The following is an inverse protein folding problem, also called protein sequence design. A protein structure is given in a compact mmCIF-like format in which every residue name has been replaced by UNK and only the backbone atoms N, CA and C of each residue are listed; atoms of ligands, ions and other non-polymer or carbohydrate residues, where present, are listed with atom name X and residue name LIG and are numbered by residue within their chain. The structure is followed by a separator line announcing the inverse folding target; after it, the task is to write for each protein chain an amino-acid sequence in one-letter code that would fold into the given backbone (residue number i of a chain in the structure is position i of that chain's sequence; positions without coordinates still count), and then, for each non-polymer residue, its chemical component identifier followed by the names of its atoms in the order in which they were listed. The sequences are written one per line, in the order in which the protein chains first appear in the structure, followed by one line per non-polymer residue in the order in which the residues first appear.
data_IF_470859247713
#
_entry.id   IF_470859247713
#
_cell.length_a   1.000
_cell.length_b   1.000
_cell.length_c   1.000
_cell.angle_alpha   90.00
_cell.angle_beta   90.00
_cell.angle_gamma   90.00
#
_symmetry.space_group_name_H-M   'P 1'
#
loop_
_entity.id
_entity.type
_entity.pdbx_description
1 polymer ?
#
# COMPACT_ATOMS: atom_id res chain seq x y z
N UNK A 1 -1.02 -19.83 11.48
CA UNK A 1 -0.11 -18.76 12.03
C UNK A 1 1.10 -19.50 11.61
N UNK A 2 1.78 -18.41 10.55
CA UNK A 2 3.25 -18.86 10.30
C UNK A 2 4.10 -18.02 11.10
N UNK A 3 4.90 -18.28 11.91
CA UNK A 3 5.91 -17.65 12.15
C UNK A 3 7.03 -16.91 11.53
N UNK A 4 7.87 -15.43 11.38
CA UNK A 4 8.08 -15.30 11.11
C UNK A 4 8.94 -14.05 11.83
N UNK A 5 10.19 -14.69 12.24
CA UNK A 5 11.16 -14.20 12.99
C UNK A 5 12.06 -13.03 11.86
N UNK A 6 11.56 -11.80 11.91
CA UNK A 6 12.66 -10.90 11.30
C UNK A 6 13.39 -10.03 12.05
N UNK A 7 14.23 -9.52 11.79
CA UNK A 7 15.06 -9.03 12.64
C UNK A 7 14.35 -6.88 13.11
N UNK A 8 13.80 -7.13 14.31
CA UNK A 8 12.77 -6.44 15.32
C UNK A 8 12.99 -4.88 15.81
N UNK A 9 14.07 -4.33 14.97
CA UNK A 9 14.75 -3.00 15.31
C UNK A 9 13.29 -2.29 15.34
N UNK A 10 12.57 -1.97 14.40
CA UNK A 10 11.43 -1.02 14.08
C UNK A 10 10.84 -1.51 15.02
N UNK A 11 10.43 -2.31 15.44
CA UNK A 11 9.22 -2.11 16.47
C UNK A 11 9.31 -2.28 17.83
N UNK A 12 10.61 -2.02 18.18
CA UNK A 12 11.07 -2.17 19.65
C UNK A 12 10.11 -1.13 20.38
N UNK A 13 9.97 -0.13 19.81
CA UNK A 13 9.20 0.46 20.61
C UNK A 13 7.32 0.69 20.45
N UNK A 14 7.14 -0.48 20.29
CA UNK A 14 5.48 -0.62 19.90
C UNK A 14 4.82 -2.24 20.88
N UNK A 15 4.40 -2.09 21.44
CA UNK A 15 3.42 -3.08 21.85
C UNK A 15 2.77 -3.93 21.06
N UNK A 16 2.58 -3.96 20.06
CA UNK A 16 2.19 -4.64 19.40
C UNK A 16 2.03 -4.10 17.67
N UNK A 17 2.70 -5.04 16.22
CA UNK A 17 2.76 -4.63 14.96
C UNK A 17 1.04 -5.39 14.30
N UNK A 18 0.73 -4.18 13.28
CA UNK A 18 -0.35 -4.90 12.46
C UNK A 18 0.24 -4.76 11.45
N UNK A 19 0.12 -5.66 10.33
CA UNK A 19 0.62 -5.60 8.94
C UNK A 19 -0.26 -6.12 7.91
N UNK A 20 -0.74 -5.19 6.75
CA UNK A 20 -1.70 -6.03 6.31
C UNK A 20 -0.50 -6.52 4.38
N UNK A 21 -0.59 -7.60 4.12
CA UNK A 21 0.02 -8.33 3.18
C UNK A 21 -0.76 -8.28 1.89
N UNK A 22 -2.12 -7.88 1.84
CA UNK A 22 -3.03 -7.99 0.39
C UNK A 22 -2.81 -6.00 -0.24
N UNK A 23 -1.64 -5.39 0.32
CA UNK A 23 -1.37 -4.00 -0.61
C UNK A 23 -0.23 -4.29 -1.19
N UNK A 24 0.86 -3.12 -1.08
CA UNK A 24 2.06 -3.77 -2.15
C UNK A 24 2.57 -4.93 -1.68
N UNK A 25 2.42 -6.35 -1.07
CA UNK A 25 3.12 -7.69 -1.03
C UNK A 25 2.00 -7.65 -2.35
N UNK A 26 1.04 -7.88 -2.85
CA UNK A 26 0.94 -8.42 -3.54
C UNK A 26 0.16 -9.52 -3.23
N UNK A 27 -0.74 -9.79 -1.92
CA UNK A 27 -1.32 -10.75 -1.57
C UNK A 27 -3.02 -10.98 -1.62
N UNK A 28 -3.51 -11.76 -1.91
CA UNK A 28 -5.43 -11.84 -2.08
C UNK A 28 -5.77 -11.70 -0.99
N UNK A 29 -5.79 -12.04 0.54
CA UNK A 29 -6.52 -10.97 1.74
C UNK A 29 -5.38 -11.25 2.28
N UNK A 30 -5.14 -10.53 3.83
CA UNK A 30 -4.72 -10.87 4.89
C UNK A 30 -4.05 -9.77 5.78
N UNK A 31 -4.31 -9.81 7.13
CA UNK A 31 -3.22 -8.92 7.73
C UNK A 31 -2.84 -10.15 8.91
N UNK A 32 -1.62 -9.57 9.09
CA UNK A 32 -1.22 -10.06 10.40
C UNK A 32 -0.78 -9.13 11.67
N UNK A 33 -1.56 -9.59 12.98
CA UNK A 33 -0.40 -9.00 14.08
C UNK A 33 0.21 -10.00 14.91
N UNK A 34 1.10 -9.09 15.48
CA UNK A 34 2.40 -9.89 16.45
C UNK A 34 2.32 -9.12 17.65
N UNK A 35 2.63 -9.78 18.63
CA UNK A 35 2.79 -9.51 20.02
C UNK A 35 3.03 -10.78 20.53
N UNK A 36 3.09 -10.34 22.31
CA UNK A 36 2.86 -11.65 22.91
C UNK A 36 2.05 -12.53 23.05
N UNK A 37 2.15 -13.91 23.47
CA UNK A 37 1.28 -14.84 23.47
C UNK A 37 0.16 -15.24 23.80
N UNK A 38 0.15 -14.25 25.32
CA UNK A 38 -0.80 -14.03 25.99
C UNK A 38 -1.89 -12.98 25.22
N UNK A 39 -1.16 -11.74 24.34
CA UNK A 39 -2.41 -10.96 23.43
C UNK A 39 -2.99 -12.11 22.91
N UNK A 40 -2.10 -12.67 21.70
CA UNK A 40 -2.31 -13.10 20.86
C UNK A 40 -3.51 -14.60 21.57
N UNK A 41 -3.26 -15.06 22.63
CA UNK A 41 -4.68 -15.71 23.05
C UNK A 41 -6.14 -14.90 22.92
N UNK A 42 -6.23 -13.40 23.05
CA UNK A 42 -6.99 -12.58 23.38
C UNK A 42 -7.52 -12.47 22.43
N UNK A 43 -6.58 -11.76 21.31
CA UNK A 43 -7.33 -11.31 19.73
C UNK A 43 -7.87 -12.70 19.34
N UNK A 44 -7.48 -13.80 19.36
CA UNK A 44 -8.23 -15.39 18.90
C UNK A 44 -9.89 -15.01 19.81
N UNK A 45 -9.76 -14.70 20.75
CA UNK A 45 -10.87 -14.89 21.17
C UNK A 45 -11.87 -13.59 20.48
N UNK A 46 -11.17 -12.37 20.34
CA UNK A 46 -11.97 -12.04 19.18
C UNK A 46 -12.40 -11.95 18.35
N UNK A 47 -11.67 -12.22 17.48
CA UNK A 47 -11.74 -12.51 15.94
C UNK A 47 -12.66 -13.27 16.13
N UNK A 48 -12.77 -14.74 16.89
CA UNK A 48 -13.94 -15.27 16.78
C UNK A 48 -15.42 -14.64 16.90
N UNK A 49 -15.65 -13.77 17.89
CA UNK A 49 -16.54 -13.09 18.58
C UNK A 49 -16.89 -12.32 17.55
N UNK A 50 -15.85 -11.68 16.55
CA UNK A 50 -16.37 -10.71 15.24
C UNK A 50 -16.62 -11.47 14.13
N UNK A 51 -16.70 -12.85 14.10
CA UNK A 51 -16.89 -13.47 13.02
C UNK A 51 -15.88 -13.71 12.15
N UNK A 52 -14.63 -13.60 12.53
CA UNK A 52 -13.27 -13.87 11.63
C UNK A 52 -12.58 -15.23 12.01
N UNK A 53 -13.74 -15.95 12.65
CA UNK A 53 -12.70 -17.67 12.55
C UNK A 53 -13.52 -18.02 11.86
N UNK A 54 -12.73 -17.75 10.19
CA UNK A 54 -12.76 -18.67 9.18
C UNK A 54 -12.57 -19.83 9.20
N UNK A 55 -12.80 -21.19 8.55
CA UNK A 55 -12.54 -22.58 8.04
C UNK A 55 -11.89 -22.36 6.68
N UNK A 56 -10.84 -23.20 6.77
CA UNK A 56 -10.26 -23.80 5.22
C UNK A 56 -9.51 -22.49 4.59
N UNK A 57 -8.91 -21.98 5.91
CA UNK A 57 -8.16 -20.54 5.58
C UNK A 57 -6.65 -21.31 4.48
N UNK A 58 -6.50 -22.24 4.50
CA UNK A 58 -5.51 -22.68 3.60
C UNK A 58 -5.27 -22.10 2.66
N UNK A 59 -6.26 -22.10 1.67
CA UNK A 59 -6.15 -21.62 -0.04
C UNK A 59 -5.70 -20.82 0.19
N UNK A 60 -6.26 -19.49 1.24
CA UNK A 60 -5.30 -18.23 1.53
C UNK A 60 -4.49 -18.00 2.10
N UNK A 61 -4.12 -18.55 2.45
CA UNK A 61 -2.35 -18.37 3.28
C UNK A 61 -1.42 -19.07 2.46
N UNK A 62 -1.61 -19.85 1.83
CA UNK A 62 0.13 -20.96 1.03
C UNK A 62 0.20 -19.44 -0.02
N UNK A 63 -0.65 -18.85 -1.02
CA UNK A 63 -0.39 -17.70 -1.71
C UNK A 63 -0.06 -16.98 -1.04
N UNK A 64 -0.70 -16.33 0.28
CA UNK A 64 0.13 -14.89 1.05
C UNK A 64 1.13 -15.35 2.00
N UNK A 65 1.70 -16.63 2.06
CA UNK A 65 3.37 -16.86 2.52
C UNK A 65 3.94 -16.76 0.80
N UNK A 66 3.89 -17.30 -0.02
CA UNK A 66 4.98 -17.05 -1.26
C UNK A 66 4.79 -15.52 -1.63
N UNK A 67 4.26 -14.88 -1.69
CA UNK A 67 3.49 -13.41 -2.02
C UNK A 67 4.79 -12.49 -1.03
N UNK A 68 4.60 -12.96 1.18
CA UNK A 68 5.57 -12.07 1.61
C UNK A 68 6.73 -12.42 1.44
N UNK A 69 7.55 -13.87 0.76
CA UNK A 69 8.89 -14.01 0.50
C UNK A 69 9.34 -13.79 -1.10
N UNK A 70 8.21 -13.23 -2.01
CA UNK A 70 8.81 -12.86 -3.16
C UNK A 70 8.71 -11.71 -3.63
N UNK A 71 8.00 -10.82 -2.74
CA UNK A 71 7.52 -9.42 -3.10
C UNK A 71 8.05 -8.71 -2.38
N UNK A 72 8.93 -8.73 -0.87
CA UNK A 72 9.64 -7.46 -0.18
C UNK A 72 10.48 -7.15 -0.66
N UNK A 73 11.44 -7.94 -1.57
CA UNK A 73 12.56 -7.13 -2.55
C UNK A 73 12.22 -6.22 -3.44
N UNK A 74 10.39 -6.62 -3.69
CA UNK A 74 10.22 -6.04 -5.29
C UNK A 74 9.94 -4.38 -4.71
N UNK A 75 9.73 -4.27 -3.44
CA UNK A 75 8.97 -2.89 -2.83
C UNK A 75 10.23 -1.91 -3.12
N UNK A 76 11.49 -2.33 -2.78
CA UNK A 76 12.48 -0.69 -3.51
C UNK A 76 12.60 -0.59 -4.76
N UNK A 77 11.87 -1.20 -5.50
CA UNK A 77 11.61 -1.32 -7.30
C UNK A 77 10.82 -0.38 -7.80
N UNK A 78 9.55 -0.51 -6.51
CA UNK A 78 8.15 0.34 -6.76
C UNK A 78 8.81 1.85 -5.97
N UNK A 79 9.40 1.90 -4.84
CA UNK A 79 9.93 3.14 -4.51
C UNK A 79 10.78 4.06 -5.63
N UNK A 80 11.82 3.20 -6.78
CA UNK A 80 12.29 3.86 -7.55
C UNK A 80 11.40 4.35 -8.71
N UNK A 81 10.38 3.42 -9.02
CA UNK A 81 9.55 4.15 -10.03
C UNK A 81 8.95 4.82 -9.47
N UNK A 82 8.10 5.02 -8.51
CA UNK A 82 7.36 5.92 -7.89
C UNK A 82 8.24 7.49 -8.11
N UNK A 83 9.49 7.79 -8.00
CA UNK A 83 10.37 8.71 -7.63
C UNK A 83 10.78 8.85 -9.45
N UNK A 84 11.16 7.90 -10.50
CA UNK A 84 10.88 8.42 -11.61
C UNK A 84 9.25 8.69 -12.50
N UNK A 85 8.25 8.38 -12.01
CA UNK A 85 7.11 8.98 -12.37
C UNK A 85 7.16 10.56 -11.74
N UNK A 86 7.40 10.50 -10.60
CA UNK A 86 7.13 12.04 -9.75
C UNK A 86 8.24 12.93 -10.78
N UNK A 87 9.19 12.48 -10.60
CA UNK A 87 10.21 13.46 -11.68
C UNK A 87 9.88 13.39 -13.22
N UNK A 88 8.98 12.90 -13.73
CA UNK A 88 7.84 12.80 -15.22
C UNK A 88 6.80 13.94 -15.02
N UNK A 89 6.49 13.87 -14.11
CA UNK A 89 4.63 14.54 -13.53
C UNK A 89 5.27 16.26 -13.33
N UNK A 90 6.79 16.30 -13.07
CA UNK A 90 7.02 17.82 -12.43
C UNK A 90 7.94 18.47 -13.75
N UNK A 91 8.14 17.27 -15.05
CA UNK A 91 8.16 18.18 -15.96
C UNK A 91 6.78 18.59 -17.05
N UNK A 92 5.67 18.70 -15.98
CA UNK A 92 4.19 19.32 -17.18
C UNK A 92 3.93 20.25 -16.19
N UNK A 93 4.05 21.61 -16.97
CA UNK A 93 3.95 23.20 -16.42
C UNK A 93 2.44 22.97 -15.87
N UNK A 94 1.35 22.30 -16.13
CA UNK A 94 0.52 22.19 -14.96
C UNK A 94 0.48 21.50 -13.79
N UNK A 95 1.37 20.35 -13.82
CA UNK A 95 1.16 19.78 -12.47
C UNK A 95 2.69 20.13 -11.55
N UNK A 96 1.97 19.74 -10.06
CA UNK A 96 3.28 19.24 -8.87
C UNK A 96 3.48 18.46 -8.23
N UNK A 97 4.61 17.95 -8.10
CA UNK A 97 4.74 16.64 -7.32
C UNK A 97 5.80 17.26 -6.08
N UNK A 98 5.48 16.93 -5.18
CA UNK A 98 6.22 17.44 -3.64
C UNK A 98 7.16 16.02 -3.87
N UNK A 99 8.94 16.41 -4.49
CA UNK A 99 9.59 15.29 -4.14
C UNK A 99 9.96 15.21 -3.33
N UNK A 100 9.94 15.72 -2.01
CA UNK A 100 10.27 15.48 -0.83
C UNK A 100 9.57 14.54 -0.19
N UNK A 101 7.94 14.64 -0.10
CA UNK A 101 7.10 13.15 0.02
C UNK A 101 7.12 12.04 -0.70
N UNK A 102 7.60 12.09 -1.65
CA UNK A 102 7.47 10.59 -2.11
C UNK A 102 9.13 9.64 -2.27
N UNK A 103 8.37 8.85 -1.11
CA UNK A 103 9.25 8.48 0.07
C UNK A 103 8.96 7.05 -0.26
N UNK A 104 8.14 6.34 -0.36
CA UNK A 104 7.53 4.57 -0.83
C UNK A 104 6.99 5.10 -2.16
N UNK A 105 6.19 3.96 -2.67
CA UNK A 105 5.31 4.13 -3.76
C UNK A 105 4.49 4.60 -3.86
N UNK A 106 4.09 5.76 -3.33
CA UNK A 106 2.37 6.23 -3.30
C UNK A 106 3.06 7.62 -3.55
N UNK A 107 2.57 8.35 -5.12
CA UNK A 107 3.08 9.51 -5.69
C UNK A 107 1.34 10.48 -5.53
N UNK A 108 1.66 11.58 -4.47
CA UNK A 108 0.29 12.62 -4.97
C UNK A 108 1.35 13.97 -5.94
N UNK A 109 -0.02 14.27 -7.27
CA UNK A 109 0.54 15.49 -7.70
C UNK A 109 -1.11 16.57 -7.87
N UNK A 110 -0.55 17.29 -7.66
CA UNK A 110 -1.61 19.01 -7.47
C UNK A 110 -1.72 18.88 -9.48
N UNK A 111 -2.60 19.57 -9.66
CA UNK A 111 -2.64 20.21 -10.47
C UNK A 111 -2.79 21.75 -10.30
N UNK A 112 -1.87 22.64 -10.83
CA UNK A 112 -1.60 23.56 -10.49
C UNK A 112 -3.20 24.76 -10.93
N UNK A 113 -3.37 25.44 -9.69
CA UNK A 113 -4.38 27.13 -10.03
C UNK A 113 -4.00 27.61 -10.91
N UNK A 114 -5.16 27.75 -12.25
CA UNK A 114 -5.26 28.34 -13.44
C UNK A 114 -4.93 27.82 -14.31
N UNK A 115 -4.24 26.24 -13.96
CA UNK A 115 -4.59 25.44 -15.47
C UNK A 115 -6.18 25.13 -15.89
N UNK A 116 -6.17 25.11 -17.09
CA UNK A 116 -7.25 24.35 -17.59
C UNK A 116 -7.54 23.57 -17.79
N UNK A 117 -6.91 22.56 -16.77
CA UNK A 117 -7.20 20.70 -16.75
C UNK A 117 -8.19 20.63 -15.55
N UNK A 118 -9.45 19.99 -15.96
CA UNK A 118 -9.89 19.89 -14.77
C UNK A 118 -9.30 18.59 -14.18
N UNK A 119 -9.62 17.96 -13.23
CA UNK A 119 -9.61 16.69 -12.39
C UNK A 119 -10.24 15.91 -12.62
N UNK A 120 -11.61 15.86 -12.82
CA UNK A 120 -12.00 14.98 -13.49
C UNK A 120 -12.29 14.67 -14.71
N UNK A 121 -11.44 15.17 -15.64
CA UNK A 121 -11.67 15.02 -17.44
C UNK A 121 -10.10 14.36 -17.29
N UNK A 122 -9.33 14.39 -16.57
CA UNK A 122 -7.33 14.22 -16.34
C UNK A 122 -8.01 12.74 -16.19
N UNK A 123 -8.97 12.21 -14.96
CA UNK A 123 -9.18 10.94 -14.26
C UNK A 123 -9.60 10.08 -15.96
N UNK A 124 -10.72 10.73 -16.56
CA UNK A 124 -11.13 9.71 -17.27
C UNK A 124 -10.09 9.62 -18.33
N UNK A 125 -9.10 10.62 -18.64
CA UNK A 125 -8.16 10.31 -20.24
C UNK A 125 -6.93 9.10 -19.66
N UNK A 126 -6.89 9.71 -18.04
CA UNK A 126 -5.94 8.14 -17.78
C UNK A 126 -6.29 7.18 -17.52
N UNK A 127 -7.59 7.10 -17.45
CA UNK A 127 -8.45 5.96 -17.20
C UNK A 127 -8.86 5.10 -19.01
N UNK A 128 -8.65 5.92 -19.96
CA UNK A 128 -8.92 5.72 -21.00
C UNK A 128 -7.42 5.03 -22.22
N UNK A 129 -6.42 5.37 -21.10
CA UNK A 129 -5.13 4.84 -21.52
C UNK A 129 -4.53 3.91 -20.76
N UNK A 130 -5.49 3.33 -19.97
CA UNK A 130 -5.17 2.50 -18.78
C UNK A 130 -4.23 2.71 -17.40
N UNK A 131 -4.30 3.99 -16.97
CA UNK A 131 -4.07 4.57 -15.87
C UNK A 131 -5.33 4.65 -15.20
N UNK A 132 -5.35 4.19 -14.18
CA UNK A 132 -6.23 4.59 -13.09
C UNK A 132 -5.54 5.03 -11.55
N UNK A 133 -6.61 6.41 -11.23
CA UNK A 133 -6.12 6.86 -10.23
C UNK A 133 -7.47 7.11 -9.07
N UNK A 134 -6.97 7.95 -8.23
CA UNK A 134 -8.16 8.29 -7.21
C UNK A 134 -7.59 9.96 -6.85
N UNK A 135 -9.07 10.61 -6.85
CA UNK A 135 -8.99 12.29 -6.58
C UNK A 135 -9.21 11.92 -4.97
N UNK A 136 -8.15 12.57 -4.53
CA UNK A 136 -7.96 12.72 -2.63
C UNK A 136 -9.12 14.33 -2.14
N UNK A 137 -8.45 15.34 -3.47
CA UNK A 137 -9.14 16.53 -3.02
C UNK A 137 -9.56 17.37 -4.19
N UNK A 138 -10.05 19.00 -3.77
CA UNK A 138 -9.90 19.50 -5.42
C UNK A 138 -8.53 19.65 -5.90
N UNK A 139 -8.11 19.91 -6.96
CA UNK A 139 -6.96 19.13 -7.90
C UNK A 139 -5.89 18.66 -7.14
N UNK A 140 -6.06 17.57 -6.89
CA UNK A 140 -5.00 16.52 -5.84
C UNK A 140 -5.30 15.53 -6.42
N UNK A 141 -4.42 14.56 -7.15
CA UNK A 141 -4.72 13.29 -7.70
C UNK A 141 -3.19 12.18 -6.40
N UNK A 142 -4.14 10.82 -6.60
CA UNK A 142 -2.81 9.89 -5.71
C UNK A 142 -2.83 8.72 -6.50
N UNK A 143 -1.60 8.68 -7.27
CA UNK A 143 -1.11 7.21 -7.79
C UNK A 143 -0.55 6.16 -6.81
N UNK A 144 -0.76 5.13 -7.04
CA UNK A 144 0.00 4.22 -5.79
C UNK A 144 0.63 3.24 -6.71
N UNK A 145 2.23 2.80 -6.94
CA UNK A 145 2.42 2.03 -7.79
C UNK A 145 2.54 0.77 -6.82
N UNK A 146 1.88 -0.57 -7.77
CA UNK A 146 2.75 -2.01 -7.20
C UNK A 146 2.58 -2.60 -8.29
N UNK A 147 2.71 -3.72 -8.06
CA UNK A 147 3.10 -4.97 -9.34
C UNK A 147 2.62 -4.56 -11.07
#
# INVERSE_FOLDING_TARGET
MVYFMYNVMLVQAADSLTAFLSNGLGALVGTIIANSKSFIAKAKILRKTIGGGMTQVVVLCAPTLVALEENVSKLEGYHQKAKILAEGLNKIKELKVDMASVQTNIVYFDILKGSNIMETHLCKILVAHGVVTMLEGPFELRLVIYH
#
